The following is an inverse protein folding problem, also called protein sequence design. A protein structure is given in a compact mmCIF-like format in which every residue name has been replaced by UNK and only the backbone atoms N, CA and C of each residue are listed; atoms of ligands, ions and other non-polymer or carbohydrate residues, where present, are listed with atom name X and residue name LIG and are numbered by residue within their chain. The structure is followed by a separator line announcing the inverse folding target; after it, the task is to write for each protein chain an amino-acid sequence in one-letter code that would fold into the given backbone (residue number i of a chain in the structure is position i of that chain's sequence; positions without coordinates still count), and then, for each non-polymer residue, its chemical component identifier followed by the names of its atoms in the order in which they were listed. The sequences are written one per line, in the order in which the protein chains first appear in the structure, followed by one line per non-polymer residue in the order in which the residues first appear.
data_IF_216011142989
#
_entry.id   IF_216011142989
#
_cell.length_a   1.000
_cell.length_b   1.000
_cell.length_c   1.000
_cell.angle_alpha   90.00
_cell.angle_beta   90.00
_cell.angle_gamma   90.00
#
_symmetry.space_group_name_H-M   'P 1'
#
loop_
_entity.id
_entity.type
_entity.pdbx_description
1 polymer ?
#
# COMPACT_ATOMS: atom_id res chain seq x y z
N UNK A 1 -21.20 -6.06 -1.87
CA UNK A 1 -19.72 -5.53 -3.03
C UNK A 1 -19.35 -3.94 -2.91
N UNK A 2 -18.42 -3.47 -2.11
CA UNK A 2 -17.53 -2.42 -2.48
C UNK A 2 -17.54 -2.03 -3.66
N UNK A 3 -17.48 -0.69 -4.51
CA UNK A 3 -17.09 0.16 -5.15
C UNK A 3 -16.45 1.08 -4.65
N UNK A 4 -15.41 1.52 -5.94
CA UNK A 4 -14.32 2.27 -5.75
C UNK A 4 -14.44 3.53 -4.69
N UNK A 5 -15.81 3.96 -4.18
CA UNK A 5 -15.73 5.06 -3.58
C UNK A 5 -16.30 4.51 -2.46
N UNK A 6 -16.16 3.62 -1.77
CA UNK A 6 -15.78 2.99 -0.28
C UNK A 6 -14.88 2.42 -0.27
N UNK A 7 -13.80 2.13 -1.20
CA UNK A 7 -12.44 1.76 -0.40
C UNK A 7 -11.65 2.97 0.82
N UNK A 8 -11.18 2.57 1.84
CA UNK A 8 -10.57 3.69 2.53
C UNK A 8 -9.03 3.50 2.42
N UNK A 9 -8.22 4.39 2.19
CA UNK A 9 -6.69 4.31 1.90
C UNK A 9 -5.85 5.20 3.02
N UNK A 10 -5.31 4.56 3.62
CA UNK A 10 -4.27 5.02 4.63
C UNK A 10 -2.88 5.63 4.15
N UNK A 11 -2.85 7.01 3.81
CA UNK A 11 -1.29 7.29 3.54
C UNK A 11 -0.57 8.43 4.35
N UNK A 12 0.69 7.37 4.39
CA UNK A 12 1.60 8.22 5.47
C UNK A 12 2.63 8.86 5.03
N UNK A 13 2.97 10.10 4.83
CA UNK A 13 4.87 10.65 4.43
C UNK A 13 4.51 11.89 5.25
N UNK A 14 5.92 12.33 5.39
CA UNK A 14 6.20 13.44 6.39
C UNK A 14 6.78 14.67 5.64
N UNK A 15 6.51 14.24 4.34
CA UNK A 15 6.98 15.71 3.31
C UNK A 15 4.92 16.36 3.06
N UNK A 16 4.87 17.44 3.24
CA UNK A 16 3.56 17.36 3.68
C UNK A 16 3.25 17.64 1.90
N UNK A 17 3.90 18.21 1.48
CA UNK A 17 3.64 18.59 -0.19
C UNK A 17 3.78 17.54 -0.86
N UNK A 18 4.12 16.27 -0.36
CA UNK A 18 4.03 14.82 -1.28
C UNK A 18 2.74 14.07 -0.85
N UNK A 19 2.35 14.44 0.39
CA UNK A 19 1.32 13.43 1.18
C UNK A 19 0.03 14.72 0.44
N UNK A 20 0.12 15.89 0.54
CA UNK A 20 -1.14 16.68 -0.23
C UNK A 20 -1.84 15.59 -1.74
N UNK A 21 -0.39 15.81 -2.32
CA UNK A 21 -0.51 15.33 -3.85
C UNK A 21 -1.38 13.59 -3.68
N UNK A 22 -0.82 12.82 -2.79
CA UNK A 22 -1.31 11.75 -3.10
C UNK A 22 -2.82 11.75 -2.27
N UNK A 23 -2.82 12.52 -1.75
CA UNK A 23 -4.48 12.25 -1.28
C UNK A 23 -5.30 13.05 -2.06
N UNK A 24 -4.96 14.25 -3.12
CA UNK A 24 -5.50 14.63 -4.20
C UNK A 24 -5.96 13.88 -4.92
N UNK A 25 -4.95 12.82 -5.84
CA UNK A 25 -4.89 12.01 -6.84
C UNK A 25 -5.81 10.92 -6.51
N UNK A 26 -5.80 10.29 -5.15
CA UNK A 26 -6.54 9.74 -5.02
C UNK A 26 -8.45 9.95 -4.60
N UNK A 27 -8.54 10.63 -3.85
CA UNK A 27 -9.79 11.13 -3.90
C UNK A 27 -10.02 11.61 -5.22
N UNK A 28 -9.91 12.26 -6.34
CA UNK A 28 -10.23 12.37 -7.76
C UNK A 28 -10.38 10.51 -7.91
N UNK A 29 -10.13 9.92 -7.80
CA UNK A 29 -10.67 8.41 -8.07
C UNK A 29 -11.69 8.03 -7.46
N UNK A 30 -12.15 8.62 -6.61
CA UNK A 30 -12.83 8.10 -5.43
C UNK A 30 -13.05 7.18 -4.36
N UNK A 31 -11.36 7.53 -4.14
CA UNK A 31 -11.37 6.47 -2.57
C UNK A 31 -11.53 7.77 -1.62
N UNK A 32 -11.60 7.01 0.05
CA UNK A 32 -11.59 7.88 0.91
C UNK A 32 -10.33 7.57 1.01
N UNK A 33 -9.82 8.93 1.65
CA UNK A 33 -8.41 9.11 1.96
C UNK A 33 -8.25 9.69 3.30
N UNK A 34 -7.52 8.76 4.56
CA UNK A 34 -6.78 9.43 5.77
C UNK A 34 -5.60 9.99 5.34
N UNK A 35 -4.58 11.17 5.42
CA UNK A 35 -3.70 11.49 5.63
C UNK A 35 -2.76 12.02 6.57
N UNK A 36 -1.84 10.86 6.86
CA UNK A 36 -0.75 11.37 8.51
C UNK A 36 0.00 11.74 7.83
N UNK A 37 0.85 12.75 8.36
CA UNK A 37 2.42 12.91 8.45
C UNK A 37 3.40 12.51 9.36
N UNK A 38 2.61 11.43 10.13
CA UNK A 38 3.44 10.60 11.46
C UNK A 38 3.13 9.99 11.54
N UNK A 39 4.27 9.08 11.98
CA UNK A 39 3.82 7.31 12.24
C UNK A 39 3.07 7.40 13.61
N UNK A 40 2.59 8.54 14.40
CA UNK A 40 1.98 8.92 15.82
C UNK A 40 0.61 8.98 14.92
N UNK A 41 0.54 9.84 14.47
CA UNK A 41 -1.15 9.97 13.50
C UNK A 41 -1.90 8.58 13.28
N UNK A 42 -0.85 7.95 12.16
CA UNK A 42 -1.29 6.94 11.42
C UNK A 42 -1.65 5.67 12.12
N UNK A 43 -0.97 5.62 13.39
CA UNK A 43 -1.22 4.52 14.10
C UNK A 43 -2.75 4.79 15.04
N UNK A 44 -2.53 5.99 15.22
CA UNK A 44 -3.65 6.73 16.09
C UNK A 44 -5.28 6.76 14.96
N UNK A 45 -4.56 6.74 13.68
CA UNK A 45 -6.14 6.45 12.59
C UNK A 45 -6.37 4.99 12.43
N UNK A 46 -5.27 4.29 12.12
CA UNK A 46 -5.72 3.00 12.64
C UNK A 46 -6.43 1.94 13.94
N UNK A 47 -6.29 2.76 14.87
CA UNK A 47 -6.90 2.60 15.98
C UNK A 47 -8.75 3.24 15.92
N UNK A 48 -9.00 4.16 14.99
CA UNK A 48 -10.10 4.37 15.27
C UNK A 48 -10.94 4.01 13.91
N UNK A 49 -10.79 3.56 12.84
CA UNK A 49 -11.40 3.56 11.43
C UNK A 49 -10.52 2.00 10.95
N UNK A 50 -11.45 1.44 10.58
CA UNK A 50 -10.64 0.45 8.95
C UNK A 50 -10.49 0.88 7.95
N UNK A 51 -9.29 0.20 7.36
CA UNK A 51 -8.58 0.58 5.82
C UNK A 51 -8.70 -0.63 5.10
N UNK A 52 -8.48 -0.61 4.17
CA UNK A 52 -8.17 -1.36 2.82
C UNK A 52 -7.12 -1.13 2.11
N UNK A 53 -6.26 -0.31 2.17
CA UNK A 53 -5.27 -0.12 1.86
C UNK A 53 -4.08 0.70 3.01
N UNK A 54 -2.60 0.26 2.79
CA UNK A 54 -1.46 1.64 3.39
C UNK A 54 -0.47 1.75 2.60
N UNK A 55 -0.68 3.08 2.19
CA UNK A 55 0.91 3.74 1.32
C UNK A 55 1.40 4.22 2.30
N UNK A 56 2.65 3.81 2.63
CA UNK A 56 3.85 4.67 3.95
C UNK A 56 4.54 5.08 3.24
N UNK A 57 5.01 6.08 3.28
CA UNK A 57 6.28 6.16 3.52
C UNK A 57 7.21 5.38 4.08
N UNK A 58 8.66 5.01 3.86
CA UNK A 58 9.58 3.76 4.61
C UNK A 58 10.65 4.88 5.84
N UNK A 59 10.75 6.06 5.75
CA UNK A 59 11.22 6.96 6.46
C UNK A 59 10.65 8.08 6.88
N UNK A 60 10.17 7.78 8.46
CA UNK A 60 9.11 8.71 9.09
C UNK A 60 10.08 9.53 10.07
N UNK A 61 9.19 10.41 11.38
CA UNK A 61 9.87 11.17 12.02
C UNK A 61 10.15 10.24 13.25
N UNK A 62 11.67 11.10 13.73
CA UNK A 62 12.21 10.14 14.64
C UNK A 62 12.82 8.98 14.81
N UNK A 63 13.28 8.51 13.35
CA UNK A 63 13.64 7.28 12.93
C UNK A 63 12.87 6.06 12.79
N UNK A 64 11.39 6.50 12.92
CA UNK A 64 9.91 5.40 13.04
C UNK A 64 10.39 5.03 11.26
N UNK A 65 9.85 4.02 10.81
CA UNK A 65 9.19 3.90 9.62
C UNK A 65 8.17 2.95 9.39
N UNK A 66 7.82 3.26 8.29
CA UNK A 66 6.36 2.62 7.45
C UNK A 66 6.57 1.04 8.21
N UNK A 67 7.33 0.38 8.67
CA UNK A 67 7.29 -1.02 9.08
C UNK A 67 6.02 -1.07 10.08
N UNK A 68 7.02 -0.28 11.07
CA UNK A 68 5.57 0.05 11.84
C UNK A 68 4.43 0.60 12.36
N UNK A 69 4.22 1.33 11.11
CA UNK A 69 2.93 1.57 10.51
C UNK A 69 2.00 0.14 10.32
N UNK A 70 2.48 -0.59 8.97
CA UNK A 70 2.11 -1.34 8.66
C UNK A 70 1.91 -2.85 9.34
N UNK A 71 2.88 -2.80 10.41
CA UNK A 71 2.63 -3.88 11.96
C UNK A 71 1.90 -3.40 12.15
N UNK A 72 1.23 -1.91 12.69
CA UNK A 72 0.32 -1.80 13.59
C UNK A 72 -1.13 -2.32 12.70
N UNK A 73 -1.39 -1.88 11.62
CA UNK A 73 -2.00 -1.98 10.47
C UNK A 73 -2.67 -3.70 10.44
N UNK A 74 -1.81 -4.08 10.38
CA UNK A 74 -1.66 -6.03 10.22
C UNK A 74 -2.07 -6.54 11.67
N UNK A 75 -1.96 -5.78 12.75
CA UNK A 75 -2.72 -6.13 13.87
C UNK A 75 -3.91 -6.57 13.81
N UNK A 76 -4.43 -5.53 13.11
CA UNK A 76 -5.98 -4.91 12.87
C UNK A 76 -6.39 -6.27 12.10
N UNK A 77 -5.86 -5.67 10.72
CA UNK A 77 -6.07 -6.82 10.12
C UNK A 77 -5.21 -7.30 8.99
N UNK A 78 -5.13 -9.03 9.55
CA UNK A 78 -3.57 -9.34 9.32
C UNK A 78 -3.17 -9.47 7.44
N UNK A 79 -4.08 -9.26 6.70
CA UNK A 79 -3.93 -9.37 5.11
C UNK A 79 -4.22 -8.37 4.60
N UNK A 80 -4.21 -7.12 5.59
CA UNK A 80 -4.58 -6.07 4.46
C UNK A 80 -3.45 -5.64 3.73
N UNK A 81 -3.70 -5.10 2.39
CA UNK A 81 -2.13 -4.78 1.48
C UNK A 81 -1.92 -3.94 1.50
N UNK A 82 -0.57 -3.74 1.55
CA UNK A 82 0.07 -2.20 2.14
C UNK A 82 1.28 -2.24 1.29
N UNK A 83 2.21 -0.92 0.92
CA UNK A 83 2.94 -0.67 0.06
C UNK A 83 4.09 0.40 0.80
N UNK A 84 5.32 0.03 1.09
CA UNK A 84 6.31 1.49 1.49
C UNK A 84 6.28 1.81 -0.09
N UNK A 85 6.67 3.42 0.11
CA UNK A 85 6.85 4.41 -0.57
C UNK A 85 8.29 5.23 -0.53
N UNK A 86 9.29 4.96 -0.83
CA UNK A 86 11.01 5.42 -0.86
C UNK A 86 11.82 5.80 -1.71
N UNK A 87 12.66 6.46 -1.81
CA UNK A 87 13.38 7.26 -3.10
C UNK A 87 14.34 6.27 -2.64
N UNK A 88 14.61 5.00 -2.03
CA UNK A 88 16.05 4.55 -1.93
C UNK A 88 15.74 2.94 -1.01
N UNK A 89 15.65 2.06 -1.44
CA UNK A 89 15.70 0.74 -0.66
C UNK A 89 17.05 -0.31 -0.46
N UNK A 90 17.76 -0.43 0.75
CA UNK A 90 18.82 -1.54 0.85
C UNK A 90 18.26 -2.59 0.20
N UNK A 91 19.00 -4.10 0.07
CA UNK A 91 19.00 -5.48 -0.43
C UNK A 91 17.97 -5.44 1.21
N UNK A 92 18.19 -5.31 2.44
CA UNK A 92 17.65 -5.93 3.33
C UNK A 92 15.99 -5.30 3.79
N UNK A 93 15.93 -4.22 3.09
CA UNK A 93 15.00 -3.54 3.20
C UNK A 93 13.81 -3.98 2.15
N UNK A 94 14.43 -4.20 1.22
CA UNK A 94 13.36 -5.00 -0.06
C UNK A 94 13.75 -6.39 0.23
N UNK A 95 14.20 -6.98 1.42
CA UNK A 95 13.76 -8.45 1.84
C UNK A 95 12.63 -8.67 2.30
N UNK A 96 12.98 -7.76 3.65
CA UNK A 96 11.75 -7.92 4.68
C UNK A 96 10.93 -7.65 4.10
N UNK A 97 10.51 -6.65 3.02
CA UNK A 97 9.19 -6.20 2.57
C UNK A 97 8.82 -7.18 1.54
N UNK A 98 9.34 -8.02 1.14
CA UNK A 98 9.20 -9.72 0.33
C UNK A 98 8.41 -9.97 1.36
N UNK A 99 9.20 -10.51 2.18
CA UNK A 99 9.16 -11.86 3.31
C UNK A 99 7.71 -11.60 3.59
N UNK A 100 7.19 -9.92 3.88
CA UNK A 100 6.15 -9.63 4.65
C UNK A 100 4.90 -9.49 3.55
N UNK A 101 4.98 -9.75 2.56
CA UNK A 101 4.03 -9.36 1.34
C UNK A 101 4.01 -8.06 1.23
N UNK A 102 4.64 -6.72 1.30
CA UNK A 102 4.88 -5.44 1.23
C UNK A 102 5.54 -4.94 0.54
N UNK A 103 4.54 -4.30 -0.66
CA UNK A 103 5.11 -3.93 -1.99
C UNK A 103 6.08 -2.55 -2.00
N UNK A 104 6.90 -2.36 -2.84
CA UNK A 104 7.77 -1.31 -2.60
C UNK A 104 7.52 -0.38 -4.30
N UNK A 105 7.27 0.74 -3.23
CA UNK A 105 7.26 1.67 -4.69
C UNK A 105 8.38 2.63 -4.79
N UNK A 106 9.02 3.13 -6.11
CA UNK A 106 10.03 4.22 -5.49
C UNK A 106 9.81 5.16 -6.34
N UNK A 107 10.08 6.55 -5.15
CA UNK A 107 10.14 8.01 -5.50
C UNK A 107 11.19 8.38 -6.40
N UNK A 108 10.95 9.03 -7.77
CA UNK A 108 9.77 9.61 -7.57
C UNK A 108 8.75 8.78 -8.33
N UNK A 109 7.26 8.74 -8.04
CA UNK A 109 6.15 8.15 -8.60
C UNK A 109 5.38 8.34 -9.63
N UNK A 110 5.16 8.16 -10.65
CA UNK A 110 4.56 8.18 -11.68
C UNK A 110 2.92 8.30 -11.58
N UNK A 111 1.87 8.79 -11.49
CA UNK A 111 0.88 9.18 -11.01
C UNK A 111 0.17 8.33 -11.94
N UNK A 112 0.29 7.86 -12.88
CA UNK A 112 0.15 6.81 -13.58
C UNK A 112 0.15 5.34 -13.13
N UNK A 113 1.66 5.01 -12.93
CA UNK A 113 2.12 3.97 -11.97
C UNK A 113 1.43 3.84 -10.46
N UNK A 114 1.20 4.47 -10.06
CA UNK A 114 0.85 4.78 -8.42
C UNK A 114 -0.62 4.60 -8.65
N UNK A 115 -1.50 5.11 -9.38
CA UNK A 115 -2.80 4.81 -9.28
C UNK A 115 -3.07 3.44 -9.76
N UNK A 116 -2.47 2.98 -11.05
CA UNK A 116 -2.61 1.33 -11.04
C UNK A 116 -2.21 0.48 -10.20
N UNK A 117 -0.95 1.20 -9.46
CA UNK A 117 -0.60 0.12 -8.61
C UNK A 117 -1.41 -0.33 -7.30
N UNK A 118 -2.03 1.26 -6.80
CA UNK A 118 -3.35 0.89 -6.26
C UNK A 118 -3.93 0.36 -6.38
N UNK A 119 -5.03 0.59 -7.32
CA UNK A 119 -6.26 0.00 -8.32
C UNK A 119 -6.01 -1.94 -7.99
N UNK A 120 -4.55 -2.03 -8.79
CA UNK A 120 -4.08 -3.74 -8.35
C UNK A 120 -4.31 -4.29 -7.08
N UNK A 121 -3.99 -3.58 -6.22
CA UNK A 121 -3.39 -3.97 -4.68
C UNK A 121 -5.34 -4.54 -3.99
N UNK A 122 -5.71 -3.23 -4.49
CA UNK A 122 -7.07 -3.14 -3.90
C UNK A 122 -7.98 -4.80 -4.57
N UNK A 123 -8.00 -4.34 -5.96
CA UNK A 123 -8.63 -5.31 -5.95
C UNK A 123 -8.34 -6.65 -6.06
N UNK A 124 -6.81 -7.13 -5.72
CA UNK A 124 -6.43 -8.19 -5.60
C UNK A 124 -6.84 -8.98 -4.09
N UNK A 125 -6.87 -7.79 -3.06
CA UNK A 125 -7.56 -8.28 -1.75
C UNK A 125 -8.77 -8.65 -2.01
N UNK A 126 -9.64 -7.59 -3.07
CA UNK A 126 -10.86 -8.25 -3.00
C UNK A 126 -11.54 -8.93 -4.12
N UNK A 127 -11.16 -9.98 -4.59
CA UNK A 127 -10.95 -10.63 -6.18
C UNK A 127 -11.13 -12.38 -4.94
N UNK A 128 -12.59 -12.62 -5.48
CA UNK A 128 -12.40 -14.33 -5.61
C UNK A 128 -10.67 -15.03 -5.34
N UNK A 129 -10.63 -16.04 -3.96
CA UNK A 129 -9.84 -16.64 -4.48
C UNK A 129 -9.16 -17.82 -5.50
N UNK A 130 -9.21 -17.55 -6.64
CA UNK A 130 -9.31 -18.13 -7.25
C UNK A 130 -7.99 -18.12 -8.44
N UNK A 131 -8.02 -16.92 -8.15
CA UNK A 131 -6.94 -17.08 -9.22
C UNK A 131 -5.59 -17.42 -8.73
N UNK A 132 -6.40 -17.97 -8.27
CA UNK A 132 -5.15 -18.95 -7.35
C UNK A 132 -5.16 -19.81 -8.80
N UNK A 133 -5.23 -19.71 -9.51
CA UNK A 133 -4.06 -20.68 -10.07
C UNK A 133 -4.03 -20.05 -11.29
N UNK A 134 -4.72 -19.92 -11.49
CA UNK A 134 -3.79 -19.72 -11.73
C UNK A 134 -2.98 -19.46 -12.00
N UNK A 135 -3.59 -19.60 -12.60
CA UNK A 135 -2.34 -19.61 -12.68
C UNK A 135 -1.92 -19.29 -13.26
N UNK A 136 -1.83 -19.48 -13.18
CA UNK A 136 -0.67 -19.28 -13.73
C UNK A 136 0.10 -19.39 -14.23
N UNK A 137 -0.24 -19.81 -14.50
CA UNK A 137 0.28 -19.29 -14.55
C UNK A 137 0.82 -19.26 -15.55
N UNK A 138 0.95 -19.50 -15.50
CA UNK A 138 1.43 -19.64 -16.03
C UNK A 138 1.94 -19.38 -15.93
N UNK A 139 2.12 -19.78 -16.68
CA UNK A 139 2.74 -19.52 -16.84
C UNK A 139 3.37 -19.48 -17.43
N UNK A 140 2.65 -20.43 -18.18
CA UNK A 140 2.89 -19.97 -18.37
C UNK A 140 3.77 -19.61 -18.71
N UNK A 141 3.51 -20.40 -18.99
CA UNK A 141 4.30 -20.37 -18.71
C UNK A 141 4.48 -20.23 -18.73
N UNK A 142 4.66 -20.67 -19.54
CA UNK A 142 4.83 -20.56 -19.40
C UNK A 142 5.19 -20.56 -19.61
N UNK A 143 5.23 -20.91 -20.20
CA UNK A 143 5.55 -20.83 -20.12
C UNK A 143 5.22 -21.26 -20.24
N UNK A 144 5.39 -21.96 -20.36
CA UNK A 144 5.57 -21.85 -20.22
C UNK A 144 5.44 -22.04 -20.69
N UNK A 145 5.41 -22.42 -21.24
CA UNK A 145 5.27 -23.21 -20.72
C UNK A 145 5.46 -22.65 -20.72
N UNK A 146 4.99 -23.08 -21.66
CA UNK A 146 5.41 -22.75 -21.56
C UNK A 146 5.53 -23.02 -21.39
#
# INVERSE_FOLDING_TARGET
MSDPGTYRILVVDDEASVLITYQLILEQQGYQVSACATSVDAIRALRHQDFDLVLCDYSLEEQHTGFEVIAEARNRRPDIPAALLTGYATKETADEASGQHIGIMFKPIEIEEFLATTSKMLRRDHEPDQESGEKNISHPQSGAKK
#
